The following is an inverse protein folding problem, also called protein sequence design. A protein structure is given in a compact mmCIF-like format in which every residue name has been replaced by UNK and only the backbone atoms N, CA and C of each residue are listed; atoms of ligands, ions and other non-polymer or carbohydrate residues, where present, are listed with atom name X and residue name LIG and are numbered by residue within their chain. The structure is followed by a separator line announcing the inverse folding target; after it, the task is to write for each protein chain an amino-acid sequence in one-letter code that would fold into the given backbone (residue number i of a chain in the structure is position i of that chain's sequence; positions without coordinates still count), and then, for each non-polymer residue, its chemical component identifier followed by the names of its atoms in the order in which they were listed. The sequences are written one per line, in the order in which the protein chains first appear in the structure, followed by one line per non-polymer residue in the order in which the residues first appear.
data_IF_473924405996
#
_entry.id   IF_473924405996
#
_cell.length_a   1.000
_cell.length_b   1.000
_cell.length_c   1.000
_cell.angle_alpha   90.00
_cell.angle_beta   90.00
_cell.angle_gamma   90.00
#
_symmetry.space_group_name_H-M   'P 1'
#
loop_
_entity.id
_entity.type
_entity.pdbx_description
1 polymer ?
#
# COMPACT_ATOMS: atom_id res chain seq x y z
N UNK A 1 -3.18 -4.94 28.30
CA UNK A 1 -3.54 -4.87 27.00
C UNK A 1 -2.77 -3.18 26.56
N UNK A 2 -2.20 -3.67 25.42
CA UNK A 2 -1.15 -2.72 24.96
C UNK A 2 -1.59 -1.72 23.97
N UNK A 3 -1.16 -0.87 23.58
CA UNK A 3 -1.57 0.31 22.43
C UNK A 3 -0.44 0.05 21.72
N UNK A 4 -1.18 0.26 20.25
CA UNK A 4 -0.27 -0.43 19.25
C UNK A 4 0.51 0.62 18.61
N UNK A 5 2.02 0.56 18.51
CA UNK A 5 2.55 2.04 18.44
C UNK A 5 2.74 2.09 17.48
N UNK A 6 1.65 1.75 15.91
CA UNK A 6 1.91 2.61 14.82
C UNK A 6 -0.14 2.73 14.68
N UNK A 7 -0.45 3.43 13.74
CA UNK A 7 -1.56 3.74 13.47
C UNK A 7 -2.03 2.63 12.62
N UNK A 8 -3.07 2.13 13.05
CA UNK A 8 -3.66 0.67 12.13
C UNK A 8 -4.96 0.84 11.95
N UNK A 9 -5.51 0.92 10.45
CA UNK A 9 -6.68 0.42 10.23
C UNK A 9 -7.00 -0.67 9.51
N UNK A 10 -8.10 -1.43 9.29
CA UNK A 10 -8.34 -2.39 8.46
C UNK A 10 -10.10 -2.29 8.15
N UNK A 11 -9.89 -2.91 6.82
CA UNK A 11 -11.17 -3.18 6.48
C UNK A 11 -11.64 -4.21 5.56
N UNK A 12 -12.29 -4.96 5.73
CA UNK A 12 -12.79 -5.80 4.91
C UNK A 12 -14.21 -5.80 4.51
N UNK A 13 -14.74 -6.23 3.15
CA UNK A 13 -15.91 -6.31 2.20
C UNK A 13 -15.12 -6.35 0.90
N UNK A 14 -16.60 -6.85 0.13
CA UNK A 14 -16.58 -6.87 -1.21
C UNK A 14 -16.05 -5.74 -2.40
N UNK A 15 -15.45 -6.41 -2.89
CA UNK A 15 -14.65 -5.18 -4.41
C UNK A 15 -15.43 -6.02 -5.40
N UNK A 16 -15.78 -5.87 -6.20
CA UNK A 16 -16.72 -6.64 -7.70
C UNK A 16 -16.88 -8.17 -7.07
N UNK A 17 -18.13 -8.10 -6.19
CA UNK A 17 -17.86 -9.65 -5.51
C UNK A 17 -17.22 -10.49 -4.89
N UNK A 18 -15.90 -9.77 -5.07
CA UNK A 18 -14.61 -10.50 -4.36
C UNK A 18 -14.00 -10.32 -2.77
N UNK A 19 -14.19 -11.10 -1.56
CA UNK A 19 -13.74 -11.14 -0.43
C UNK A 19 -12.32 -10.18 -0.26
N UNK A 20 -12.27 -8.88 -0.63
CA UNK A 20 -10.99 -7.76 -0.20
C UNK A 20 -10.72 -7.40 1.39
N UNK A 21 -9.59 -7.88 2.08
CA UNK A 21 -8.82 -7.69 3.29
C UNK A 21 -8.19 -6.31 2.78
N UNK A 22 -8.18 -5.25 3.54
CA UNK A 22 -7.35 -4.32 3.39
C UNK A 22 -6.66 -3.19 4.24
N UNK A 23 -6.04 -3.79 5.42
CA UNK A 23 -5.13 -3.22 6.22
C UNK A 23 -4.58 -2.04 5.41
N UNK A 24 -4.28 -0.59 6.37
CA UNK A 24 -3.26 -0.39 6.26
C UNK A 24 -2.40 0.16 7.43
N UNK A 25 -1.33 0.51 7.44
CA UNK A 25 -0.56 1.02 8.47
C UNK A 25 0.49 2.16 8.30
N UNK A 26 0.30 3.23 8.92
CA UNK A 26 0.87 4.34 8.90
C UNK A 26 2.12 4.46 10.03
N UNK A 27 3.40 4.52 9.42
CA UNK A 27 4.92 5.03 9.42
C UNK A 27 5.01 5.92 9.22
N UNK A 28 6.34 6.59 10.06
CA UNK A 28 6.76 7.94 10.65
C UNK A 28 7.41 8.44 8.62
N UNK A 29 7.54 7.59 7.70
CA UNK A 29 8.41 7.99 6.65
C UNK A 29 7.09 7.08 5.52
N UNK A 30 6.70 6.11 5.81
CA UNK A 30 5.59 5.56 4.97
C UNK A 30 4.51 4.91 5.24
N UNK A 31 3.59 4.26 4.57
CA UNK A 31 2.90 3.57 4.62
C UNK A 31 2.38 2.56 3.67
N UNK A 32 2.18 1.52 5.19
CA UNK A 32 1.76 0.05 4.78
C UNK A 32 0.62 0.19 3.81
N UNK A 33 0.19 -0.12 2.84
CA UNK A 33 -1.17 -0.77 2.15
C UNK A 33 -1.33 -2.19 1.56
N UNK A 34 -2.10 -2.87 2.06
CA UNK A 34 -2.19 -4.26 1.95
C UNK A 34 -3.50 -4.88 0.67
N UNK A 35 -3.29 -5.17 -0.14
CA UNK A 35 -4.72 -5.35 -0.83
C UNK A 35 -5.13 -7.01 -0.86
N UNK A 36 -5.51 -8.19 -0.10
CA UNK A 36 -5.69 -9.51 0.26
C UNK A 36 -7.29 -9.97 -0.30
N UNK A 37 -6.87 -10.61 -1.97
CA UNK A 37 -8.26 -10.72 -2.11
C UNK A 37 -8.34 -12.67 -2.09
N UNK A 38 -8.99 -13.10 -1.00
CA UNK A 38 -9.57 -14.10 -0.37
C UNK A 38 -8.37 -14.91 0.58
N UNK A 39 -7.51 -13.93 1.50
CA UNK A 39 -6.37 -14.40 2.10
C UNK A 39 -5.25 -14.65 1.17
N UNK A 40 -4.92 -14.15 -0.27
CA UNK A 40 -3.84 -14.34 -0.97
C UNK A 40 -3.03 -13.13 -0.99
N UNK A 41 -1.51 -12.85 -1.09
CA UNK A 41 -0.87 -11.72 -1.28
C UNK A 41 -0.50 -11.88 -2.40
N UNK A 42 -0.57 -10.39 -3.75
CA UNK A 42 -0.17 -10.61 -5.10
C UNK A 42 1.25 -9.96 -4.91
N UNK A 43 1.43 -9.13 -5.70
CA UNK A 43 2.70 -8.73 -5.59
C UNK A 43 2.87 -7.25 -4.56
N UNK A 44 3.97 -7.13 -4.28
CA UNK A 44 5.04 -6.30 -3.48
C UNK A 44 5.57 -5.11 -3.97
N UNK A 45 4.60 -4.35 -4.32
CA UNK A 45 5.65 -3.33 -4.94
C UNK A 45 6.04 -1.80 -3.74
N UNK A 46 6.74 -1.12 -4.07
CA UNK A 46 6.68 0.53 -3.24
C UNK A 46 6.73 1.40 -4.28
N UNK A 47 5.45 2.30 -4.27
CA UNK A 47 5.70 4.12 -4.69
C UNK A 47 6.21 4.60 -3.79
N UNK A 48 7.47 5.68 -4.71
CA UNK A 48 8.36 6.66 -3.82
C UNK A 48 8.29 7.76 -4.42
N UNK A 49 7.69 9.15 -3.61
CA UNK A 49 7.88 10.35 -4.56
C UNK A 49 9.26 10.90 -4.78
N UNK A 50 9.26 10.49 -6.12
CA UNK A 50 11.00 11.89 -6.77
C UNK A 50 10.88 13.30 -6.69
N UNK A 51 10.80 13.87 -5.23
CA UNK A 51 11.12 15.26 -5.08
C UNK A 51 12.39 16.31 -5.75
N UNK A 52 12.15 17.13 -6.37
CA UNK A 52 12.99 18.18 -6.71
C UNK A 52 12.20 19.29 -5.99
N UNK A 53 10.91 19.54 -5.89
CA UNK A 53 10.21 20.73 -5.72
C UNK A 53 8.91 20.48 -4.72
N UNK A 54 8.64 21.26 -3.83
CA UNK A 54 8.12 21.15 -2.62
C UNK A 54 6.33 21.03 -3.05
N UNK A 55 6.11 21.26 -4.53
CA UNK A 55 4.59 21.00 -5.21
C UNK A 55 4.23 19.67 -5.38
N UNK A 56 3.33 19.48 -4.37
CA UNK A 56 2.77 18.08 -4.05
C UNK A 56 2.14 17.40 -5.27
N UNK A 57 1.24 18.26 -6.32
CA UNK A 57 1.03 18.48 -7.38
C UNK A 57 1.83 18.20 -8.88
N UNK A 58 2.80 18.09 -8.43
CA UNK A 58 3.92 17.71 -9.53
C UNK A 58 5.02 16.52 -9.23
N UNK A 59 4.88 15.67 -7.90
CA UNK A 59 5.58 14.52 -7.85
C UNK A 59 5.07 13.60 -8.64
N UNK A 60 6.49 13.35 -9.53
CA UNK A 60 6.70 11.68 -10.23
C UNK A 60 6.96 10.96 -8.86
N UNK A 61 5.80 9.47 -9.07
CA UNK A 61 5.88 8.64 -8.24
C UNK A 61 7.01 7.70 -9.23
N UNK A 62 7.79 6.92 -8.65
CA UNK A 62 8.52 5.94 -8.93
C UNK A 62 7.99 4.71 -8.08
N UNK A 63 7.80 3.96 -9.39
CA UNK A 63 7.61 2.80 -9.43
C UNK A 63 8.71 0.91 -9.04
N UNK A 64 9.03 0.50 -8.42
CA UNK A 64 9.59 -0.41 -7.99
C UNK A 64 8.79 -1.57 -7.31
N UNK A 65 8.51 -2.92 -7.81
CA UNK A 65 8.16 -3.98 -7.86
C UNK A 65 9.46 -4.41 -7.17
N UNK A 66 9.39 -5.07 -5.27
CA UNK A 66 9.86 -5.81 -4.65
C UNK A 66 9.98 -7.37 -4.79
N UNK A 67 8.48 -7.81 -5.04
CA UNK A 67 8.37 -9.31 -5.02
C UNK A 67 6.71 -9.29 -6.00
N UNK A 68 6.96 -10.49 -6.77
CA UNK A 68 6.25 -10.80 -7.50
C UNK A 68 6.68 -10.21 -9.17
N UNK A 69 5.73 -10.51 -10.09
CA UNK A 69 5.99 -10.29 -11.68
C UNK A 69 6.11 -8.78 -11.93
N UNK A 70 7.04 -8.29 -12.07
CA UNK A 70 7.63 -7.17 -12.30
C UNK A 70 7.21 -6.52 -14.09
N UNK A 71 6.10 -6.22 -14.56
CA UNK A 71 5.50 -6.28 -15.80
C UNK A 71 4.63 -4.81 -15.72
N UNK A 72 4.78 -3.92 -17.06
CA UNK A 72 3.29 -3.43 -17.07
C UNK A 72 2.27 -3.81 -17.60
N UNK A 73 1.13 -3.85 -16.92
CA UNK A 73 -0.32 -3.92 -16.93
C UNK A 73 -0.38 -4.15 -17.85
#
# INVERSE_FOLDING_TARGET
EGKPAVDTRATVGCICGILTERPCVAGASHCLITLLESGRMGSLGSLTGRSRRADISKVRLARKVRTGQDEPL
#
